data_IF_513424139352
#
_entry.id   IF_513424139352
#
_cell.length_a   1.000
_cell.length_b   1.000
_cell.length_c   1.000
_cell.angle_alpha   90.00
_cell.angle_beta   90.00
_cell.angle_gamma   90.00
#
_symmetry.space_group_name_H-M   'P 1'
#
loop_
_entity.id
_entity.type
_entity.pdbx_description
1 polymer ?
#
# COMPACT_ATOMS: atom_id res chain seq x y z
N UNK A 1 -22.90 -6.30 -20.76
CA UNK A 1 -21.69 -5.96 -21.63
C UNK A 1 -20.33 -5.81 -21.35
N UNK A 2 -20.03 -5.33 -19.91
CA UNK A 2 -18.57 -5.81 -19.37
C UNK A 2 -17.93 -6.58 -18.49
N UNK A 3 -19.00 -7.55 -18.41
CA UNK A 3 -18.25 -9.23 -18.53
C UNK A 3 -17.94 -9.70 -19.65
N UNK A 4 -18.69 -9.28 -21.12
CA UNK A 4 -18.31 -9.64 -22.15
C UNK A 4 -17.02 -9.45 -22.63
N UNK A 5 -16.76 -7.96 -22.57
CA UNK A 5 -15.03 -7.58 -22.62
C UNK A 5 -13.98 -7.71 -21.72
N UNK A 6 -14.37 -8.31 -20.26
CA UNK A 6 -13.49 -8.70 -19.83
C UNK A 6 -12.97 -9.81 -19.92
N UNK A 7 -13.76 -10.78 -20.40
CA UNK A 7 -13.37 -11.88 -21.02
C UNK A 7 -12.41 -12.05 -21.93
N UNK A 8 -13.01 -11.21 -23.09
CA UNK A 8 -12.18 -10.76 -24.15
C UNK A 8 -10.59 -10.32 -24.27
N UNK A 9 -11.09 -8.73 -23.10
CA UNK A 9 -9.82 -8.57 -23.15
C UNK A 9 -8.77 -9.26 -22.09
N UNK A 10 -9.16 -9.86 -21.71
CA UNK A 10 -8.32 -10.47 -20.39
C UNK A 10 -6.76 -11.39 -20.96
N UNK A 11 -7.37 -11.93 -22.10
CA UNK A 11 -6.14 -12.38 -23.14
C UNK A 11 -4.81 -11.49 -23.16
N UNK A 12 -5.18 -10.06 -22.93
CA UNK A 12 -3.83 -9.19 -23.24
C UNK A 12 -3.64 -8.98 -22.38
N UNK A 13 -3.69 -9.22 -20.80
CA UNK A 13 -3.03 -9.02 -19.61
C UNK A 13 -1.56 -9.98 -19.61
N UNK A 14 -1.62 -10.67 -20.80
CA UNK A 14 0.47 -11.98 -21.10
C UNK A 14 0.48 -11.40 -21.91
N UNK A 15 0.27 -10.77 -22.54
CA UNK A 15 0.75 -10.13 -24.19
C UNK A 15 2.01 -9.14 -24.02
N UNK A 16 3.12 -8.97 -24.70
CA UNK A 16 3.96 -8.07 -24.57
C UNK A 16 2.95 -6.56 -24.35
N UNK A 17 3.92 -5.50 -24.46
CA UNK A 17 3.73 -4.46 -24.27
C UNK A 17 3.16 -3.88 -25.93
N UNK A 18 4.39 -4.00 -26.11
CA UNK A 18 3.98 -3.47 -28.20
C UNK A 18 2.39 -4.40 -28.86
N UNK A 19 2.54 -5.85 -28.15
CA UNK A 19 0.88 -6.09 -28.61
C UNK A 19 -0.33 -4.99 -28.13
N UNK A 20 -0.10 -5.08 -26.62
CA UNK A 20 -1.32 -4.30 -26.00
C UNK A 20 -1.61 -2.90 -26.94
N UNK A 21 -0.34 -2.32 -26.90
CA UNK A 21 -0.29 -0.81 -27.69
C UNK A 21 -0.85 -0.87 -28.95
N UNK A 22 -0.38 -1.67 -30.05
CA UNK A 22 -0.66 -2.11 -31.37
C UNK A 22 -2.05 -2.43 -31.20
N UNK A 23 -2.77 -3.13 -30.50
CA UNK A 23 -4.45 -3.64 -30.32
C UNK A 23 -5.26 -2.37 -29.81
N UNK A 24 -4.69 -1.48 -29.03
CA UNK A 24 -5.57 -0.48 -28.48
C UNK A 24 -5.49 0.39 -29.60
N UNK A 25 -4.20 0.62 -30.19
CA UNK A 25 -4.24 1.54 -31.38
C UNK A 25 -5.32 1.25 -32.70
N UNK A 26 -5.60 -0.06 -32.92
CA UNK A 26 -6.43 -0.62 -33.57
C UNK A 26 -8.11 0.16 -33.09
N UNK A 27 -8.02 -0.38 -31.90
CA UNK A 27 -9.23 0.47 -30.93
C UNK A 27 -9.51 1.56 -31.47
N UNK A 28 -8.36 2.78 -30.96
CA UNK A 28 -8.49 4.24 -31.34
C UNK A 28 -8.80 4.50 -32.43
N UNK A 29 -8.46 4.16 -33.49
CA UNK A 29 -8.51 4.54 -34.92
C UNK A 29 -9.23 3.75 -35.52
N UNK A 30 -10.25 3.23 -35.15
CA UNK A 30 -11.52 2.75 -35.87
C UNK A 30 -12.19 3.59 -35.91
N UNK A 31 -12.48 4.46 -34.87
CA UNK A 31 -13.25 5.85 -34.88
C UNK A 31 -14.44 5.05 -34.39
N UNK A 32 -15.18 4.09 -34.17
CA UNK A 32 -16.59 2.98 -33.50
C UNK A 32 -16.57 3.91 -31.88
N UNK A 33 -17.59 3.95 -31.53
CA UNK A 33 -18.27 3.79 -29.57
C UNK A 33 -17.79 2.64 -29.18
N UNK A 34 -18.13 1.54 -29.82
CA UNK A 34 -17.29 0.55 -29.23
C UNK A 34 -16.51 -0.37 -29.24
N UNK A 35 -15.30 0.99 -29.85
CA UNK A 35 -13.86 0.35 -29.87
C UNK A 35 -13.09 1.21 -28.90
N UNK A 36 -14.23 2.59 -29.02
CA UNK A 36 -13.46 3.45 -27.44
C UNK A 36 -14.10 2.88 -26.11
N UNK A 37 -14.94 2.02 -26.39
CA UNK A 37 -15.35 1.92 -25.02
C UNK A 37 -14.95 0.53 -24.89
N UNK A 38 -14.26 -0.38 -25.63
CA UNK A 38 -13.59 -1.58 -25.31
C UNK A 38 -11.88 -1.15 -24.96
N UNK A 39 -11.47 0.40 -25.30
CA UNK A 39 -10.10 0.95 -25.28
C UNK A 39 -10.00 1.30 -24.09
N UNK A 40 -11.21 1.72 -23.65
CA UNK A 40 -11.55 2.23 -22.20
C UNK A 40 -11.47 0.94 -21.03
N UNK A 41 -12.21 0.09 -21.19
CA UNK A 41 -12.09 -1.36 -20.54
C UNK A 41 -10.94 -2.12 -20.69
N UNK A 42 -10.19 -1.72 -21.56
CA UNK A 42 -8.56 -2.39 -21.62
C UNK A 42 -7.63 -1.19 -20.63
N UNK A 43 -7.77 -0.18 -20.66
CA UNK A 43 -7.21 0.67 -19.65
C UNK A 43 -7.52 0.39 -18.21
N UNK A 44 -8.93 0.69 -17.84
CA UNK A 44 -9.42 -0.47 -16.48
C UNK A 44 -8.59 -0.97 -16.01
N UNK A 45 -8.74 -2.62 -17.36
CA UNK A 45 -8.38 -3.95 -16.62
C UNK A 45 -6.62 -4.11 -16.47
N UNK A 46 -5.82 -3.17 -17.57
CA UNK A 46 -4.79 -3.22 -17.11
C UNK A 46 -4.09 -2.69 -16.30
N UNK A 47 -5.02 -1.34 -15.65
CA UNK A 47 -4.58 -0.83 -13.78
C UNK A 47 -4.85 -1.51 -13.18
N UNK A 48 -6.12 -2.45 -13.15
CA UNK A 48 -6.36 -3.42 -12.02
C UNK A 48 -5.27 -4.35 -12.08
N UNK A 49 -4.45 -4.65 -13.17
CA UNK A 49 -3.78 -5.69 -12.81
C UNK A 49 -2.25 -5.07 -13.60
N UNK A 50 -1.80 -4.11 -12.50
CA UNK A 50 -0.50 -3.55 -12.56
C UNK A 50 0.67 -3.29 -13.65
N UNK A 51 -0.46 -3.69 -15.06
CA UNK A 51 0.10 -3.20 -16.16
C UNK A 51 0.05 -1.38 -16.34
N UNK A 52 0.52 -0.69 -15.34
CA UNK A 52 0.23 1.08 -15.53
C UNK A 52 1.24 1.19 -16.56
N UNK A 53 2.35 1.03 -16.82
CA UNK A 53 2.77 2.14 -18.53
C UNK A 53 1.81 1.83 -19.62
N UNK A 54 0.81 0.37 -20.06
CA UNK A 54 0.41 0.13 -20.83
C UNK A 54 -0.92 1.14 -20.74
N UNK A 55 -1.75 0.87 -19.64
CA UNK A 55 -2.75 1.99 -18.89
C UNK A 55 -2.53 3.46 -19.82
N UNK A 56 -1.96 3.78 -19.09
CA UNK A 56 -1.13 4.99 -19.37
C UNK A 56 -0.84 5.40 -20.91
N UNK A 57 -0.75 4.66 -21.28
CA UNK A 57 -0.41 4.59 -23.07
C UNK A 57 -1.68 5.09 -24.11
N UNK A 58 -2.57 3.55 -23.62
CA UNK A 58 -3.71 3.59 -23.83
C UNK A 58 -4.58 5.10 -23.50
N UNK A 59 -4.79 5.19 -22.31
CA UNK A 59 -5.23 6.28 -21.88
C UNK A 59 -5.13 7.73 -22.86
N UNK A 60 -3.21 7.96 -22.77
CA UNK A 60 -2.84 8.97 -23.74
C UNK A 60 -3.51 9.07 -25.36
N UNK A 61 -3.07 7.73 -25.81
CA UNK A 61 -3.16 7.82 -27.13
C UNK A 61 -5.50 8.58 -27.42
N UNK A 62 -6.18 7.68 -26.39
CA UNK A 62 -7.84 8.07 -26.51
C UNK A 62 -7.81 9.46 -26.35
N UNK A 63 -7.15 10.31 -25.40
CA UNK A 63 -6.93 11.67 -24.78
C UNK A 63 -6.29 12.52 -26.12
N UNK A 64 -5.74 12.18 -26.74
CA UNK A 64 -4.87 13.01 -27.94
C UNK A 64 -5.52 12.41 -29.50
N UNK A 65 -6.70 11.28 -29.23
CA UNK A 65 -7.68 11.39 -30.02
C UNK A 65 -9.05 11.94 -29.99
N UNK A 66 -9.32 12.41 -28.86
CA UNK A 66 -10.38 13.29 -28.73
C UNK A 66 -10.25 14.11 -27.27
N UNK A 67 -10.00 14.82 -27.06
CA UNK A 67 -9.27 16.15 -26.55
C UNK A 67 -10.66 16.09 -25.01
N UNK A 68 -11.69 14.97 -24.46
CA UNK A 68 -12.67 15.83 -23.61
C UNK A 68 -11.81 15.49 -22.31
N UNK A 69 -13.04 15.90 -21.35
CA UNK A 69 -12.53 16.20 -20.02
C UNK A 69 -12.63 14.99 -19.25
N UNK A 70 -13.93 13.89 -19.60
CA UNK A 70 -13.79 12.64 -19.59
C UNK A 70 -12.63 11.78 -19.94
N UNK A 71 -11.60 12.17 -21.11
CA UNK A 71 -10.37 11.17 -21.30
C UNK A 71 -9.14 11.52 -20.39
N UNK A 72 -9.14 13.33 -20.67
CA UNK A 72 -7.96 13.90 -19.78
C UNK A 72 -8.38 13.05 -18.86
N UNK A 73 -9.36 12.83 -17.73
CA UNK A 73 -9.61 12.46 -16.33
C UNK A 73 -9.05 10.97 -16.35
N UNK A 74 -9.56 9.97 -17.61
CA UNK A 74 -9.38 8.74 -17.91
C UNK A 74 -7.72 8.78 -17.39
N UNK A 75 -6.86 9.41 -18.48
CA UNK A 75 -5.43 9.47 -18.73
C UNK A 75 -4.78 9.87 -17.28
N UNK A 76 -5.47 11.01 -16.77
CA UNK A 76 -5.28 11.37 -15.37
C UNK A 76 -5.44 10.37 -13.94
N UNK A 77 -5.98 9.93 -14.04
CA UNK A 77 -6.20 8.69 -13.60
C UNK A 77 -5.21 7.71 -13.55
N UNK A 78 -4.80 7.40 -15.08
CA UNK A 78 -3.84 6.19 -15.03
C UNK A 78 -2.56 6.57 -14.57
N UNK A 79 -2.15 7.78 -14.99
CA UNK A 79 -0.77 8.59 -14.19
C UNK A 79 -0.84 8.78 -12.56
N UNK A 80 -1.86 8.56 -12.43
CA UNK A 80 -2.07 8.44 -10.59
C UNK A 80 -1.84 7.39 -10.36
N UNK A 81 -1.98 6.20 -10.76
CA UNK A 81 -2.31 4.95 -10.45
C UNK A 81 -0.90 4.54 -10.64
N UNK A 82 0.07 4.85 -12.04
CA UNK A 82 1.53 4.24 -11.74
C UNK A 82 2.13 5.13 -10.73
N UNK A 83 1.84 5.99 -10.57
CA UNK A 83 2.67 7.07 -9.41
C UNK A 83 4.17 7.35 -9.96
N UNK A 84 4.18 8.30 -11.17
CA UNK A 84 5.33 9.04 -11.56
C UNK A 84 4.92 10.35 -11.01
N UNK A 85 5.98 10.34 -10.54
CA UNK A 85 5.89 11.92 -9.88
C UNK A 85 6.31 12.75 -11.14
N UNK A 86 6.73 12.99 -11.81
CA UNK A 86 7.17 13.63 -13.20
C UNK A 86 5.95 13.30 -13.75
N UNK A 87 5.27 12.61 -14.17
CA UNK A 87 4.57 12.48 -15.27
C UNK A 87 3.18 13.03 -14.25
N UNK A 88 2.83 12.74 -12.95
CA UNK A 88 1.81 13.24 -12.29
C UNK A 88 2.17 14.94 -12.21
N UNK A 89 3.31 15.60 -12.38
CA UNK A 89 2.93 17.15 -12.34
C UNK A 89 3.43 17.38 -13.58
N UNK A 90 3.40 17.14 -14.79
CA UNK A 90 3.37 17.72 -16.14
C UNK A 90 1.88 17.11 -16.25
N UNK A 91 1.15 16.47 -15.77
CA UNK A 91 -0.45 15.84 -16.13
C UNK A 91 -1.34 16.92 -15.49
N UNK A 92 -0.97 17.49 -14.40
CA UNK A 92 -1.53 18.36 -12.97
C UNK A 92 -1.55 19.93 -14.24
N UNK A 93 -0.56 19.73 -14.88
CA UNK A 93 -0.73 21.37 -15.28
C UNK A 93 -1.21 21.15 -16.28
N UNK A 94 -1.36 20.20 -17.47
CA UNK A 94 -2.25 20.26 -18.54
C UNK A 94 -3.98 20.25 -17.81
N UNK A 95 -3.65 19.99 -16.74
CA UNK A 95 -5.24 19.74 -15.91
C UNK A 95 -5.65 21.25 -15.89
N UNK A 96 -4.57 21.55 -15.23
CA UNK A 96 -4.77 23.08 -14.98
C UNK A 96 -5.07 24.14 -16.17
N UNK A 97 -4.44 24.03 -16.54
CA UNK A 97 -5.10 24.83 -18.25
C UNK A 97 -5.82 24.43 -18.68
N UNK A 98 -6.30 23.18 -18.67
CA UNK A 98 -8.02 23.04 -19.37
C UNK A 98 -8.83 23.65 -18.34
N UNK A 99 -8.77 23.53 -16.97
CA UNK A 99 -9.83 23.83 -16.00
C UNK A 99 -10.04 25.48 -16.54
N UNK A 100 -8.77 26.13 -16.58
CA UNK A 100 -8.26 27.48 -16.81
C UNK A 100 -9.55 28.14 -18.32
N UNK A 101 -9.24 27.23 -19.17
CA UNK A 101 -9.52 27.82 -20.58
C UNK A 101 -11.11 27.18 -20.90
N UNK A 102 -11.79 26.34 -19.57
CA UNK A 102 -13.09 26.23 -19.73
C UNK A 102 -13.99 26.83 -18.05
N UNK A 103 -13.65 28.37 -17.92
CA UNK A 103 -13.68 29.20 -16.79
C UNK A 103 -14.00 28.55 -15.87
N UNK A 104 -12.87 27.61 -15.80
CA UNK A 104 -13.00 26.61 -13.75
C UNK A 104 -13.97 25.90 -13.71
N UNK A 105 -14.56 25.47 -14.96
CA UNK A 105 -15.70 24.41 -14.91
C UNK A 105 -15.19 23.26 -14.25
N UNK A 106 -16.24 23.13 -13.28
CA UNK A 106 -16.14 21.87 -11.78
C UNK A 106 -16.73 20.39 -12.53
N UNK A 107 -15.45 19.73 -12.50
CA UNK A 107 -16.14 18.42 -13.24
C UNK A 107 -15.34 17.39 -12.02
N UNK A 108 -16.69 16.62 -11.46
CA UNK A 108 -15.98 15.93 -9.84
C UNK A 108 -15.64 15.04 -10.26
N UNK A 109 -15.39 14.11 -11.37
CA UNK A 109 -14.23 13.28 -11.16
C UNK A 109 -12.89 13.74 -11.40
N UNK A 110 -12.51 14.85 -12.85
CA UNK A 110 -11.41 15.24 -12.76
C UNK A 110 -11.21 15.82 -11.52
N UNK A 111 -11.79 16.75 -10.27
CA UNK A 111 -11.11 17.15 -9.41
C UNK A 111 -11.19 15.65 -8.29
N UNK A 112 -12.20 15.08 -8.21
CA UNK A 112 -11.27 14.16 -7.21
C UNK A 112 -9.93 13.37 -7.68
N UNK A 113 -9.96 12.88 -9.14
CA UNK A 113 -8.29 12.18 -9.20
C UNK A 113 -7.58 13.55 -8.76
N UNK A 114 -7.81 15.10 -9.70
CA UNK A 114 -6.41 16.21 -8.49
C UNK A 114 -6.22 15.95 -7.31
N UNK A 115 -7.27 16.04 -6.57
CA UNK A 115 -6.60 15.85 -5.02
C UNK A 115 -6.37 14.52 -4.81
N UNK A 116 -6.48 13.44 -5.32
CA UNK A 116 -5.73 12.53 -4.97
C UNK A 116 -4.60 12.43 -5.67
N UNK A 117 -4.53 12.63 -6.97
CA UNK A 117 -2.54 12.76 -7.13
C UNK A 117 -1.63 14.26 -6.26
N UNK A 118 -2.68 14.88 -5.52
CA UNK A 118 -2.00 16.33 -4.67
C UNK A 118 -1.38 15.10 -3.49
N UNK A 119 -2.38 14.70 -3.13
CA UNK A 119 -2.37 13.25 -1.99
C UNK A 119 -1.20 12.31 -2.17
N UNK A 120 -1.30 11.98 -3.28
CA UNK A 120 0.24 10.67 -4.34
C UNK A 120 1.11 11.41 -3.94
N UNK A 121 1.70 12.79 -4.36
CA UNK A 121 3.04 13.25 -4.24
C UNK A 121 3.22 13.93 -3.15
N UNK A 122 2.39 14.38 -1.97
CA UNK A 122 2.42 15.29 -0.83
C UNK A 122 2.65 16.29 -1.46
N UNK A 123 1.36 17.35 -2.12
CA UNK A 123 1.66 18.44 -2.74
C UNK A 123 0.72 19.18 -1.56
N UNK A 124 0.76 19.07 -0.65
CA UNK A 124 0.15 20.75 -0.03
C UNK A 124 -0.43 21.76 -0.60
N UNK A 125 0.43 22.40 -1.54
CA UNK A 125 -0.12 23.70 -2.12
C UNK A 125 -1.02 23.27 -2.94
N UNK A 126 -0.51 22.49 -3.63
CA UNK A 126 -2.13 21.82 -5.29
C UNK A 126 -3.26 21.45 -3.86
N UNK A 127 -3.11 20.27 -3.18
CA UNK A 127 -4.16 20.44 -2.34
C UNK A 127 -5.11 21.61 -1.99
N UNK A 128 -4.46 22.23 -1.37
CA UNK A 128 -5.38 23.79 -1.18
C UNK A 128 -5.98 23.91 -2.29
N UNK A 129 -4.72 24.38 -3.12
CA UNK A 129 -5.41 25.37 -4.64
C UNK A 129 -6.68 24.28 -4.83
N UNK A 130 -6.97 23.03 -5.08
CA UNK A 130 -7.78 22.27 -5.74
C UNK A 130 -8.93 22.31 -5.15
N UNK A 131 -8.86 21.84 -3.69
CA UNK A 131 -9.84 22.04 -2.44
C UNK A 131 -10.82 23.44 -2.70
N UNK A 132 -10.14 24.05 -2.70
CA UNK A 132 -10.72 25.80 -2.79
C UNK A 132 -11.78 25.95 -3.54
N UNK A 133 -11.29 25.34 -4.95
CA UNK A 133 -12.06 25.07 -6.46
C UNK A 133 -13.59 24.03 -6.11
N UNK A 134 -13.59 23.28 -5.30
CA UNK A 134 -14.54 22.58 -5.19
C UNK A 134 -15.89 23.53 -4.81
N UNK A 135 -17.00 23.06 -5.35
CA UNK A 135 -18.15 23.87 -4.41
C UNK A 135 -18.29 23.14 -3.05
N UNK A 136 -18.95 24.00 -1.79
CA UNK A 136 -19.34 23.45 -1.06
C UNK A 136 -20.38 22.09 -0.83
N UNK A 137 -21.39 22.01 -1.48
CA UNK A 137 -22.07 20.88 -1.66
C UNK A 137 -21.15 19.73 -2.28
N UNK A 138 -20.27 19.74 -2.64
CA UNK A 138 -19.36 18.63 -2.79
C UNK A 138 -18.84 18.18 -1.75
N UNK A 139 -18.21 18.84 -0.94
CA UNK A 139 -17.45 18.84 0.01
C UNK A 139 -18.18 18.01 1.30
N UNK A 140 -19.42 18.04 0.99
CA UNK A 140 -20.42 17.36 2.35
C UNK A 140 -20.90 16.20 1.77
N UNK A 141 -21.55 15.93 0.08
CA UNK A 141 -21.91 14.84 -0.98
C UNK A 141 -21.40 14.05 -1.49
N UNK A 142 -20.01 14.25 -2.14
CA UNK A 142 -19.34 13.61 -2.91
C UNK A 142 -18.35 13.12 -1.56
N UNK A 143 -18.40 11.56 -1.78
CA UNK A 143 -17.75 10.82 -0.72
C UNK A 143 -16.20 10.58 -1.54
N UNK A 144 -15.95 10.40 -2.69
CA UNK A 144 -15.05 10.78 -2.98
C UNK A 144 -13.61 11.54 -2.61
N UNK A 145 -13.93 12.85 -2.63
CA UNK A 145 -13.56 14.57 -2.29
C UNK A 145 -13.53 14.13 -1.14
N UNK A 146 -14.67 14.19 0.11
CA UNK A 146 -14.58 14.30 1.38
C UNK A 146 -13.30 12.68 1.87
N UNK A 147 -13.24 11.96 0.46
CA UNK A 147 -12.15 10.76 1.27
C UNK A 147 -10.61 11.35 0.94
N UNK A 148 -10.73 12.50 -0.04
CA UNK A 148 -9.82 13.32 -0.60
C UNK A 148 -8.80 13.58 1.12
N UNK A 149 -9.89 14.30 1.28
CA UNK A 149 -9.82 15.59 2.40
C UNK A 149 -9.93 14.73 3.47
N UNK A 150 -10.37 14.05 3.80
CA UNK A 150 -9.65 13.35 5.23
C UNK A 150 -8.67 12.35 5.02
N UNK A 151 -8.26 12.30 3.93
CA UNK A 151 -6.38 11.82 3.70
C UNK A 151 -5.65 12.66 4.01
N UNK A 152 -5.80 14.09 3.20
CA UNK A 152 -5.28 15.63 3.53
C UNK A 152 -4.86 15.89 5.28
N UNK A 153 -6.31 15.88 5.87
CA UNK A 153 -6.25 16.01 7.23
C UNK A 153 -5.66 15.30 8.08
N UNK A 154 -5.69 14.00 7.71
CA UNK A 154 -5.41 12.75 8.47
C UNK A 154 -3.76 12.86 8.51
N UNK A 155 -2.90 13.40 7.31
CA UNK A 155 -1.93 13.21 7.33
C UNK A 155 -1.36 14.15 7.98
N UNK A 156 -2.31 14.99 8.09
CA UNK A 156 -1.90 16.91 8.93
C UNK A 156 -1.74 16.79 10.58
N UNK A 157 -2.28 15.46 11.28
CA UNK A 157 -2.96 15.15 12.48
C UNK A 157 -4.24 16.40 12.77
N UNK A 158 -5.12 16.60 11.75
CA UNK A 158 -6.20 17.34 12.03
C UNK A 158 -7.05 16.82 12.32
N UNK A 159 -6.89 15.53 13.10
CA UNK A 159 -8.38 14.80 13.72
C UNK A 159 -9.58 14.90 14.11
N UNK A 160 -9.68 15.89 15.00
CA UNK A 160 -10.70 17.09 15.47
C UNK A 160 -11.32 17.47 14.03
N UNK A 161 -10.65 18.37 13.21
CA UNK A 161 -11.82 18.00 11.70
C UNK A 161 -11.91 17.25 10.98
N UNK A 162 -11.70 16.36 11.32
CA UNK A 162 -12.51 15.04 10.52
C UNK A 162 -13.29 14.71 11.26
N UNK A 163 -13.52 14.70 12.64
CA UNK A 163 -14.12 14.02 13.29
C UNK A 163 -15.80 14.89 13.21
N UNK A 164 -15.27 16.54 13.47
CA UNK A 164 -16.27 17.39 13.86
C UNK A 164 -17.14 17.31 11.85
N UNK A 165 -16.61 17.15 11.24
CA UNK A 165 -16.71 17.33 9.51
C UNK A 165 -17.71 16.13 9.59
N UNK A 166 -17.57 14.87 9.53
CA UNK A 166 -18.04 13.70 9.69
C UNK A 166 -19.53 14.08 10.64
N UNK A 167 -19.20 13.81 11.92
CA UNK A 167 -20.54 14.19 12.64
C UNK A 167 -21.43 15.05 12.68
N UNK A 168 -20.83 16.37 12.16
CA UNK A 168 -22.17 17.51 12.33
C UNK A 168 -22.32 17.97 10.50
N UNK A 169 -21.50 17.34 9.80
CA UNK A 169 -21.80 17.75 8.30
C UNK A 169 -22.41 17.21 7.30
N UNK A 170 -21.93 15.55 7.45
CA UNK A 170 -22.28 14.63 6.70
C UNK A 170 -23.56 14.09 6.92
N UNK A 171 -24.27 13.91 5.86
CA UNK A 171 -25.53 12.80 6.52
C UNK A 171 -25.29 11.35 6.21
N UNK A 172 -26.48 10.80 7.22
CA UNK A 172 -26.45 9.57 7.24
C UNK A 172 -25.61 8.39 5.98
N UNK A 173 -26.09 8.74 4.90
CA UNK A 173 -25.87 8.16 3.77
C UNK A 173 -24.77 8.18 3.53
N UNK A 174 -24.40 9.49 3.35
CA UNK A 174 -22.99 9.77 3.36
C UNK A 174 -21.74 9.27 4.41
N UNK A 175 -22.02 9.02 5.50
CA UNK A 175 -21.32 8.51 6.59
C UNK A 175 -20.64 7.17 6.23
N UNK A 176 -22.13 6.27 5.83
CA UNK A 176 -21.78 4.45 5.25
C UNK A 176 -21.48 4.66 4.29
N UNK A 177 -20.41 5.36 3.50
CA UNK A 177 -19.54 4.94 2.26
C UNK A 177 -18.30 4.39 3.44
N UNK A 178 -17.82 3.08 2.51
CA UNK A 178 -17.09 2.62 3.01
C UNK A 178 -15.73 3.33 2.82
N UNK A 179 -15.52 4.41 1.89
CA UNK A 179 -14.13 5.21 1.80
C UNK A 179 -13.83 6.27 2.98
N UNK A 180 -15.08 7.34 2.86
CA UNK A 180 -15.40 8.23 4.41
C UNK A 180 -14.97 7.27 5.66
N UNK A 181 -16.00 6.65 5.79
CA UNK A 181 -15.48 5.66 7.40
C UNK A 181 -14.80 4.87 7.01
N UNK A 182 -13.93 4.72 6.76
CA UNK A 182 -12.71 3.69 6.56
C UNK A 182 -11.84 5.46 6.88
N UNK A 183 -11.79 6.30 6.74
CA UNK A 183 -10.47 7.81 7.25
C UNK A 183 -11.13 8.40 8.28
N UNK A 184 -12.46 8.37 8.52
CA UNK A 184 -12.92 8.88 9.98
C UNK A 184 -12.46 7.96 11.01
N UNK A 185 -12.69 6.62 10.77
CA UNK A 185 -12.77 5.79 11.68
C UNK A 185 -10.84 5.76 12.17
N UNK A 186 -9.96 5.92 11.19
CA UNK A 186 -8.72 6.70 11.76
C UNK A 186 -8.16 7.41 12.52
N UNK A 187 -8.87 8.74 11.57
CA UNK A 187 -8.55 10.11 13.03
C UNK A 187 -9.37 10.05 14.17
N UNK A 188 -10.39 8.89 14.30
CA UNK A 188 -11.35 9.17 16.17
C UNK A 188 -9.91 7.99 16.26
N UNK A 189 -9.18 7.04 15.96
CA UNK A 189 -8.20 6.26 16.66
C UNK A 189 -7.06 7.10 16.94
N UNK A 190 -6.57 7.99 16.45
CA UNK A 190 -5.55 8.51 16.62
C UNK A 190 -5.67 9.78 17.45
N UNK A 191 -6.99 10.29 17.90
CA UNK A 191 -7.42 11.08 18.61
C UNK A 191 -7.55 10.05 20.28
N UNK A 192 -7.77 8.97 20.80
CA UNK A 192 -7.19 8.19 21.55
C UNK A 192 -6.01 7.55 22.06
N UNK A 193 -5.38 8.09 21.11
CA UNK A 193 -3.62 7.93 21.70
C UNK A 193 -2.89 8.70 22.59
N UNK A 194 -3.54 10.14 22.63
CA UNK A 194 -3.02 10.81 23.52
C UNK A 194 -3.48 11.02 24.90
N UNK A 195 -3.96 9.34 25.41
CA UNK A 195 -3.48 9.59 26.66
C UNK A 195 -2.94 8.25 27.26
N UNK A 196 -2.11 7.67 26.88
CA UNK A 196 -0.89 7.15 27.84
C UNK A 196 0.31 7.99 27.45
N UNK A 197 0.69 8.89 28.20
CA UNK A 197 1.60 9.79 28.25
C UNK A 197 1.58 11.20 28.82
N UNK A 198 1.88 10.64 30.37
CA UNK A 198 2.26 11.94 31.54
C UNK A 198 0.97 12.70 31.77
N UNK A 199 0.64 12.18 33.35
CA UNK A 199 0.74 12.64 34.34
C UNK A 199 2.12 12.41 35.66
N UNK A 200 3.00 12.88 35.59
CA UNK A 200 4.24 13.21 36.25
C UNK A 200 3.28 13.75 37.89
N UNK A 201 3.17 12.36 38.87
CA UNK A 201 2.65 12.83 40.39
C UNK A 201 3.86 12.38 40.87
N UNK A 202 4.77 13.22 41.40
CA UNK A 202 5.87 12.75 42.44
C UNK A 202 5.15 12.72 43.77
N UNK A 203 5.96 11.89 44.98
CA UNK A 203 5.80 10.69 45.63
C UNK A 203 5.45 10.84 46.70
N UNK A 204 4.37 9.75 47.69
CA UNK A 204 4.32 9.69 49.11
C UNK A 204 4.52 7.94 49.33
N UNK A 205 5.83 7.79 49.81
CA UNK A 205 6.34 6.55 50.89
C UNK A 205 5.72 5.60 51.56
N UNK A 206 5.40 4.68 51.11
CA UNK A 206 4.77 3.17 51.96
C UNK A 206 5.59 2.13 51.72
N UNK A 207 6.76 1.73 52.68
CA UNK A 207 7.55 0.56 52.28
C UNK A 207 6.52 -0.64 52.24
N UNK A 208 7.17 -2.03 51.94
CA UNK A 208 6.86 -3.25 51.58
C UNK A 208 6.39 -4.71 52.62
N UNK A 209 5.30 -5.29 51.66
CA UNK A 209 5.09 -6.40 52.30
C UNK A 209 5.04 -7.43 51.62
N UNK A 210 5.68 -8.47 51.00
CA UNK A 210 5.35 -9.73 50.06
C UNK A 210 5.14 -10.89 51.33
N UNK A 211 4.30 -12.24 50.70
CA UNK A 211 3.66 -12.36 49.76
C UNK A 211 3.01 -13.04 50.00
N UNK A 212 1.66 -13.25 49.50
CA UNK A 212 1.09 -14.42 49.25
C UNK A 212 0.05 -14.91 48.19
N UNK A 213 0.67 -15.88 47.77
CA UNK A 213 0.05 -17.01 46.65
C UNK A 213 -1.14 -16.95 46.80
N UNK A 214 -2.19 -16.37 45.19
CA UNK A 214 -3.46 -17.48 45.00
C UNK A 214 -3.18 -17.64 43.77
N UNK A 215 -3.15 -18.71 43.50
CA UNK A 215 -3.76 -19.43 42.31
C UNK A 215 -4.76 -18.76 41.43
N UNK A 216 -4.69 -17.96 40.65
CA UNK A 216 -5.69 -17.80 39.67
C UNK A 216 -5.69 -17.74 37.91
N UNK A 217 -5.12 -18.90 37.50
CA UNK A 217 -5.22 -19.41 36.07
C UNK A 217 -6.37 -18.92 35.41
N UNK A 218 -6.75 -17.68 35.06
CA UNK A 218 -7.64 -16.93 34.23
C UNK A 218 -6.48 -16.17 32.84
N UNK A 219 -6.51 -16.78 31.91
CA UNK A 219 -5.89 -16.91 30.54
C UNK A 219 -5.67 -16.20 30.12
N UNK A 220 -4.27 -15.85 30.09
CA UNK A 220 -3.23 -14.65 29.11
C UNK A 220 -2.96 -14.82 27.95
N UNK A 221 -4.01 -13.74 27.27
CA UNK A 221 -4.03 -13.57 25.89
C UNK A 221 -2.79 -14.38 25.06
N UNK A 222 -3.22 -15.19 24.17
CA UNK A 222 -2.12 -15.43 23.29
C UNK A 222 -2.10 -14.20 22.36
N UNK A 223 -0.51 -13.74 22.70
CA UNK A 223 -0.07 -12.72 22.24
C UNK A 223 0.63 -12.84 20.82
N UNK A 224 -0.06 -12.52 19.57
CA UNK A 224 0.42 -13.00 18.29
C UNK A 224 2.08 -12.36 18.59
N UNK A 225 2.76 -13.36 18.66
CA UNK A 225 4.42 -13.54 18.48
C UNK A 225 5.36 -13.39 17.29
N UNK A 226 4.84 -13.63 16.37
CA UNK A 226 5.65 -13.88 15.20
C UNK A 226 5.05 -12.51 14.26
N UNK A 227 5.73 -11.45 13.50
CA UNK A 227 5.47 -10.67 12.79
C UNK A 227 5.81 -11.20 11.04
N UNK A 228 4.33 -11.29 10.11
CA UNK A 228 5.35 -11.19 9.15
C UNK A 228 5.00 -10.08 8.55
N UNK A 229 6.46 -10.10 7.51
CA UNK A 229 6.80 -8.58 6.80
C UNK A 229 6.69 -8.94 5.36
N UNK A 230 6.12 -8.34 4.20
CA UNK A 230 6.41 -8.85 3.10
C UNK A 230 5.34 -8.08 2.08
N UNK A 231 5.86 -8.26 0.74
CA UNK A 231 5.28 -6.82 -0.09
C UNK A 231 4.21 -7.46 -0.85
N UNK A 232 3.96 -7.95 -2.31
CA UNK A 232 3.10 -8.04 -2.94
C UNK A 232 2.68 -9.75 -3.11
N UNK A 233 2.32 -10.27 -1.44
CA UNK A 233 1.51 -11.72 -1.24
C UNK A 233 2.35 -12.69 -1.96
N UNK A 234 3.84 -12.45 -1.81
CA UNK A 234 4.62 -14.11 -2.23
C UNK A 234 4.25 -15.30 -2.22
N UNK A 235 4.35 -16.29 -3.11
CA UNK A 235 3.80 -17.86 -3.23
C UNK A 235 4.23 -18.21 -1.82
N UNK A 236 5.57 -17.96 -1.14
CA UNK A 236 5.67 -18.69 -0.03
C UNK A 236 5.35 -18.16 1.30
N UNK A 237 4.30 -17.37 0.90
CA UNK A 237 3.96 -16.79 1.87
C UNK A 237 2.60 -17.56 2.73
N UNK A 238 2.04 -18.47 2.21
CA UNK A 238 1.31 -19.59 2.44
C UNK A 238 1.72 -20.50 3.42
N UNK A 239 2.58 -20.72 3.07
CA UNK A 239 3.54 -21.88 3.38
C UNK A 239 4.09 -21.30 4.43
N UNK A 240 4.82 -20.15 5.03
CA UNK A 240 5.06 -19.60 5.90
C UNK A 240 4.07 -19.55 7.16
N UNK A 241 2.76 -19.23 6.81
CA UNK A 241 1.47 -18.99 7.45
C UNK A 241 0.93 -20.77 8.14
N UNK A 242 1.46 -21.89 7.09
CA UNK A 242 1.17 -23.32 7.09
C UNK A 242 2.24 -23.58 8.52
N UNK A 243 3.21 -23.18 8.29
CA UNK A 243 4.61 -23.63 9.39
C UNK A 243 4.19 -23.06 10.46
N UNK A 244 3.76 -21.94 10.53
CA UNK A 244 3.19 -21.15 12.24
C UNK A 244 2.33 -21.82 12.39
N UNK A 245 0.64 -21.73 11.72
CA UNK A 245 -0.05 -22.70 12.18
C UNK A 245 -0.08 -23.96 13.27
N UNK A 246 0.85 -24.70 11.67
CA UNK A 246 0.72 -26.35 12.10
C UNK A 246 1.58 -26.11 13.54
N UNK A 247 2.42 -25.45 14.15
CA UNK A 247 3.15 -24.99 15.19
C UNK A 247 2.11 -24.48 16.41
N UNK A 248 0.94 -24.18 16.12
CA UNK A 248 0.78 -23.71 17.17
C UNK A 248 1.32 -21.73 17.44
N UNK A 249 1.73 -21.08 16.42
CA UNK A 249 2.34 -20.20 16.50
C UNK A 249 0.94 -18.91 16.00
N UNK A 250 1.13 -17.87 16.72
CA UNK A 250 -0.01 -16.59 16.67
C UNK A 250 1.17 -15.93 16.08
N UNK A 251 0.76 -15.63 14.83
CA UNK A 251 1.34 -14.64 14.00
C UNK A 251 0.19 -12.97 13.60
N UNK A 252 1.44 -12.18 13.31
CA UNK A 252 0.35 -10.59 12.53
C UNK A 252 1.10 -11.28 11.15
N UNK A 253 -0.31 -10.68 10.37
CA UNK A 253 -0.53 -10.22 8.80
C UNK A 253 -0.91 -9.10 8.92
N UNK A 254 -0.58 -8.12 8.47
CA UNK A 254 -0.80 -6.70 8.38
C UNK A 254 -1.91 -6.40 7.43
N UNK A 255 -1.99 -7.83 6.26
CA UNK A 255 -2.67 -7.50 4.90
C UNK A 255 -4.01 -8.28 5.21
N UNK A 256 -3.89 -8.82 5.91
CA UNK A 256 -5.08 -9.57 6.41
C UNK A 256 -6.19 -8.92 7.43
N UNK A 257 -5.77 -8.24 8.11
CA UNK A 257 -6.22 -7.98 9.71
C UNK A 257 -7.26 -6.26 8.99
N UNK A 258 -8.11 -6.59 9.26
CA UNK A 258 -9.43 -6.01 8.95
C UNK A 258 -9.89 -4.94 9.94
N UNK A 259 -8.86 -4.25 10.10
CA UNK A 259 -9.20 -2.93 11.63
C UNK A 259 -9.49 -1.47 10.74
N UNK A 260 -10.03 -0.51 11.61
CA UNK A 260 -10.08 0.55 10.93
C UNK A 260 -8.81 1.63 11.21
N UNK A 261 -7.98 1.21 12.06
CA UNK A 261 -6.67 1.98 12.17
C UNK A 261 -5.37 2.07 10.65
N UNK A 262 -4.55 2.93 11.12
CA UNK A 262 -3.72 3.70 10.02
C UNK A 262 -2.93 2.52 9.53
N UNK A 263 -2.34 1.77 8.47
CA UNK A 263 -1.26 0.68 8.57
C UNK A 263 0.19 0.98 9.48
N UNK A 264 0.34 2.06 9.65
CA UNK A 264 1.48 2.70 10.94
C UNK A 264 1.08 1.94 12.01
N UNK A 265 -0.14 2.48 12.52
CA UNK A 265 0.01 2.58 13.83
C UNK A 265 -0.59 0.97 14.21
N UNK A 266 -0.93 -0.04 13.27
CA UNK A 266 -0.92 -1.51 13.21
C UNK A 266 0.05 -1.74 12.90
N UNK A 267 1.09 -1.56 12.66
CA UNK A 267 2.28 -1.63 12.44
C UNK A 267 3.41 -1.59 13.76
N UNK A 268 3.07 -0.30 14.45
CA UNK A 268 3.55 -0.03 15.62
C UNK A 268 2.43 -1.20 16.88
N UNK A 269 1.15 -1.74 16.74
CA UNK A 269 0.56 -1.79 17.81
C UNK A 269 1.03 -3.42 17.78
N UNK A 270 0.98 -3.80 16.31
CA UNK A 270 1.07 -5.70 16.33
C UNK A 270 2.98 -6.05 16.47
N UNK A 271 3.84 -4.77 16.03
CA UNK A 271 5.36 -5.23 16.58
C UNK A 271 5.70 -4.85 17.72
N UNK A 272 5.10 -4.28 18.44
CA UNK A 272 5.31 -4.22 19.98
C UNK A 272 4.90 -5.28 21.04
N UNK A 273 3.79 -6.11 20.05
CA UNK A 273 3.27 -7.22 20.36
C UNK A 273 4.22 -8.74 20.41
N UNK A 274 5.01 -8.57 19.00
CA UNK A 274 6.06 -9.17 18.59
C UNK A 274 7.03 -9.05 18.97
N UNK A 275 7.69 -10.58 19.16
CA UNK A 275 8.93 -10.90 19.91
C UNK A 275 9.90 -11.59 18.40
N UNK A 276 9.08 -11.97 17.74
CA UNK A 276 9.98 -12.63 16.34
C UNK A 276 9.24 -11.85 15.02
N UNK A 277 10.12 -11.98 13.85
CA UNK A 277 10.13 -11.37 12.89
C UNK A 277 10.38 -11.90 11.63
N UNK A 278 9.59 -12.34 10.58
CA UNK A 278 9.95 -13.45 9.45
C UNK A 278 9.96 -11.99 8.18
N UNK A 279 10.49 -12.02 7.52
CA UNK A 279 10.71 -10.78 6.16
C UNK A 279 10.60 -11.69 5.48
N UNK A 280 10.00 -12.04 4.43
CA UNK A 280 9.96 -11.87 2.72
C UNK A 280 10.57 -11.26 1.93
N UNK A 281 11.61 -11.26 1.54
CA UNK A 281 12.40 -10.13 0.36
C UNK A 281 12.51 -10.92 -0.96
N UNK A 282 11.31 -10.12 -2.07
CA UNK A 282 11.09 -10.20 -3.07
C UNK A 282 11.37 -9.34 -3.82
N UNK A 283 11.63 -9.45 -5.59
CA UNK A 283 11.81 -8.47 -6.37
C UNK A 283 10.71 -7.92 -6.53
N UNK A 284 10.03 -6.69 -6.45
CA UNK A 284 9.00 -5.57 -5.86
C UNK A 284 9.47 -4.73 -6.59
N UNK A 285 9.87 -4.04 -6.42
CA UNK A 285 10.16 -2.75 -7.42
C UNK A 285 11.36 -2.98 -8.33
N UNK A 286 11.07 -2.69 -9.79
CA UNK A 286 11.86 -2.98 -10.80
C UNK A 286 12.49 -1.24 -11.20
N UNK A 287 13.57 -0.80 -11.55
CA UNK A 287 13.92 0.30 -12.10
C UNK A 287 14.83 -0.38 -12.67
N UNK A 288 15.07 0.53 -14.51
CA UNK A 288 16.39 0.65 -15.24
C UNK A 288 17.29 1.20 -14.68
N UNK A 289 18.93 0.81 -14.66
CA UNK A 289 19.73 1.73 -14.40
C UNK A 289 20.44 1.77 -15.15
N UNK A 290 21.28 3.03 -15.59
CA UNK A 290 22.08 3.19 -16.79
C UNK A 290 23.93 2.89 -16.15
N UNK A 291 24.41 1.83 -16.65
CA UNK A 291 25.69 1.85 -16.49
C UNK A 291 26.55 3.42 -16.50
N UNK A 292 27.76 3.51 -16.18
CA UNK A 292 28.98 4.47 -16.59
C UNK A 292 28.98 4.63 -18.01
N UNK A 293 28.67 3.63 -18.87
CA UNK A 293 29.05 3.44 -20.27
C UNK A 293 27.54 4.19 -21.19
N UNK A 294 26.88 4.32 -20.13
CA UNK A 294 24.99 4.39 -20.77
C UNK A 294 24.45 3.03 -20.94
N UNK A 295 25.12 1.93 -21.02
CA UNK A 295 23.90 0.56 -21.01
C UNK A 295 23.18 0.52 -20.00
N UNK A 296 21.79 0.11 -20.53
CA UNK A 296 20.74 -0.22 -19.37
C UNK A 296 21.06 -1.38 -18.92
N UNK A 297 20.55 -1.30 -17.33
CA UNK A 297 20.67 -2.60 -16.58
C UNK A 297 19.17 -2.84 -15.46
N UNK A 298 18.44 -4.26 -15.82
CA UNK A 298 17.75 -3.86 -14.77
C UNK A 298 18.11 -4.34 -13.08
N UNK A 299 17.11 -4.20 -12.73
CA UNK A 299 17.37 -3.57 -10.68
C UNK A 299 16.36 -3.77 -10.76
N UNK A 300 16.63 -4.70 -9.66
CA UNK A 300 15.31 -5.49 -8.54
C UNK A 300 15.78 -5.12 -7.32
N UNK A 301 14.25 -4.41 -6.48
CA UNK A 301 14.52 -3.92 -5.21
C UNK A 301 13.46 -4.91 -4.52
N UNK A 302 13.72 -5.13 -3.07
CA UNK A 302 12.35 -5.05 -2.02
C UNK A 302 11.63 -4.23 -1.79
N UNK A 303 10.34 -4.26 -1.93
CA UNK A 303 9.61 -3.38 -1.90
C UNK A 303 10.36 -2.36 -0.96
N UNK A 304 10.35 -0.69 -0.81
CA UNK A 304 10.19 0.09 0.29
C UNK A 304 9.88 -0.02 1.56
N UNK A 305 8.27 -0.48 1.73
CA UNK A 305 8.35 -0.48 2.94
C UNK A 305 8.57 -1.74 3.46
N UNK A 306 8.92 -3.20 2.74
CA UNK A 306 9.45 -3.71 3.67
C UNK A 306 10.65 -4.14 3.83
N UNK A 307 11.58 -3.09 3.48
CA UNK A 307 12.68 -2.69 3.84
C UNK A 307 12.91 -1.42 4.98
N UNK A 308 11.78 -0.45 5.40
CA UNK A 308 11.74 0.03 6.63
C UNK A 308 10.90 -1.02 7.32
N UNK A 309 10.06 -1.97 7.35
CA UNK A 309 9.72 -2.97 8.28
C UNK A 309 11.15 -3.88 9.15
N UNK A 310 11.60 -4.41 7.72
CA UNK A 310 12.91 -4.97 8.06
C UNK A 310 14.35 -4.59 8.74
N UNK A 311 14.31 -2.95 8.91
CA UNK A 311 14.63 -2.21 9.71
C UNK A 311 14.65 -2.27 10.79
N UNK A 312 13.56 -1.57 10.90
CA UNK A 312 12.63 -1.35 12.28
C UNK A 312 12.64 -3.05 13.33
N UNK A 313 12.77 -3.92 12.48
CA UNK A 313 12.59 -5.08 13.51
C UNK A 313 13.87 -5.26 13.87
N UNK A 314 14.97 -5.13 13.11
CA UNK A 314 16.27 -5.33 12.95
C UNK A 314 16.75 -4.49 14.48
N UNK A 315 16.59 -3.06 14.39
CA UNK A 315 16.49 -2.24 15.73
C UNK A 315 15.83 -2.54 16.80
N UNK A 316 14.80 -3.31 16.67
CA UNK A 316 13.72 -3.56 17.80
C UNK A 316 14.13 -5.32 18.33
N UNK A 317 14.35 -6.01 17.94
CA UNK A 317 14.12 -7.14 18.24
C UNK A 317 15.19 -7.76 18.46
N UNK A 318 16.59 -7.52 17.10
CA UNK A 318 18.03 -7.67 16.94
C UNK A 318 17.79 -8.46 15.99
N UNK A 319 18.85 -8.92 15.25
CA UNK A 319 19.15 -9.87 14.23
C UNK A 319 18.89 -11.85 14.70
N UNK A 320 19.05 -11.48 15.60
CA UNK A 320 18.50 -12.94 15.76
C UNK A 320 16.77 -13.89 16.24
N UNK A 321 16.39 -12.75 16.52
CA UNK A 321 15.04 -12.59 16.86
C UNK A 321 14.01 -12.41 15.25
N UNK A 322 14.99 -12.33 13.97
CA UNK A 322 14.56 -12.10 12.78
C UNK A 322 14.54 -13.51 11.81
N UNK A 323 13.75 -14.20 10.68
CA UNK A 323 14.18 -14.59 9.98
C UNK A 323 14.24 -14.15 8.49
N UNK A 324 14.87 -13.93 7.92
CA UNK A 324 14.97 -13.03 6.35
C UNK A 324 15.03 -14.22 5.30
N UNK A 325 13.41 -14.31 4.73
CA UNK A 325 13.80 -15.50 3.83
C UNK A 325 13.97 -14.69 2.27
N UNK A 326 14.52 -15.10 1.52
CA UNK A 326 14.90 -14.15 0.15
C UNK A 326 14.93 -14.93 -0.97
N UNK A 327 13.75 -14.20 -1.69
CA UNK A 327 13.51 -14.86 -3.36
C UNK A 327 14.82 -14.75 -4.35
N UNK A 328 15.80 -15.52 -4.68
CA UNK A 328 16.28 -15.63 -5.99
C UNK A 328 15.64 -15.37 -7.24
N UNK A 329 16.47 -14.42 -7.98
CA UNK A 329 16.10 -14.38 -9.41
C UNK A 329 17.76 -14.42 -9.92
N UNK A 330 17.67 -16.17 -10.42
CA UNK A 330 18.91 -16.34 -11.22
C UNK A 330 19.82 -17.37 -10.47
N UNK A 331 21.31 -16.87 -10.63
CA UNK A 331 21.81 -17.68 -10.07
C UNK A 331 23.33 -16.36 -9.21
N UNK A 332 22.71 -15.28 -8.98
CA UNK A 332 23.44 -14.01 -8.10
C UNK A 332 22.69 -13.16 -7.61
N UNK A 333 22.75 -13.58 -6.06
CA UNK A 333 21.79 -12.68 -5.10
C UNK A 333 22.34 -11.14 -4.88
N UNK A 334 23.33 -10.58 -6.05
CA UNK A 334 23.49 -9.28 -5.52
C UNK A 334 23.61 -8.62 -6.56
N UNK A 335 24.04 -8.85 -7.89
CA UNK A 335 23.61 -8.44 -9.43
C UNK A 335 22.63 -7.57 -9.58
N UNK A 336 21.54 -8.30 -10.11
CA UNK A 336 20.17 -7.81 -9.93
C UNK A 336 19.07 -7.71 -8.70
N UNK A 337 19.69 -8.45 -8.04
CA UNK A 337 18.59 -7.49 -6.66
C UNK A 337 19.79 -7.01 -5.51
N UNK A 338 19.01 -5.83 -5.32
CA UNK A 338 19.60 -4.87 -4.38
C UNK A 338 19.37 -4.32 -3.33
N UNK A 339 19.75 -5.11 -2.32
CA UNK A 339 19.53 -4.36 -0.51
C UNK A 339 20.36 -3.57 0.01
N UNK A 340 19.92 -2.68 0.78
CA UNK A 340 20.67 -1.86 1.46
C UNK A 340 21.94 -2.40 1.94
N UNK A 341 23.04 -1.52 1.94
CA UNK A 341 24.45 -1.92 2.41
C UNK A 341 24.72 -2.21 3.90
N UNK A 342 23.77 -1.42 4.95
CA UNK A 342 23.78 -1.67 5.80
C UNK A 342 23.13 -2.76 6.49
N UNK A 343 22.27 -3.61 5.51
CA UNK A 343 21.27 -4.51 6.09
C UNK A 343 22.07 -6.03 5.78
N UNK A 344 23.47 -5.94 5.21
CA UNK A 344 24.09 -7.36 4.67
C UNK A 344 24.86 -8.31 5.47
N UNK A 345 24.27 -7.32 7.30
CA UNK A 345 25.30 -8.23 7.80
C UNK A 345 23.96 -9.07 8.56
N UNK A 346 23.02 -9.33 8.09
CA UNK A 346 21.55 -10.23 8.50
C UNK A 346 21.68 -11.32 7.63
N UNK A 347 21.73 -12.21 7.90
CA UNK A 347 21.95 -14.06 7.64
C UNK A 347 20.56 -13.96 6.92
N UNK A 348 20.35 -14.32 5.43
CA UNK A 348 19.63 -14.72 5.14
C UNK A 348 19.10 -16.09 4.58
N UNK A 349 18.25 -16.41 4.34
CA UNK A 349 17.65 -18.54 3.76
C UNK A 349 16.90 -17.84 2.46
N UNK A 350 17.80 -18.51 1.97
CA UNK A 350 17.20 -18.61 0.18
C UNK A 350 16.08 -19.73 0.03
N UNK A 351 14.94 -18.73 -0.16
CA UNK A 351 13.51 -19.90 -0.85
C UNK A 351 14.01 -20.83 -2.47
N UNK A 352 15.05 -20.28 -2.71
CA UNK A 352 15.32 -21.40 -3.93
C UNK A 352 16.23 -22.91 -3.31
N UNK A 353 16.05 -23.23 -2.16
CA UNK A 353 16.52 -23.86 -1.67
C UNK A 353 15.55 -24.49 -0.45
N UNK A 354 15.46 -25.69 0.06
CA UNK A 354 14.79 -26.20 1.22
C UNK A 354 14.72 -25.68 2.15
N UNK A 355 14.05 -23.95 2.47
CA UNK A 355 13.95 -23.34 3.46
C UNK A 355 13.38 -23.34 4.52
N UNK A 356 12.42 -24.48 4.94
CA UNK A 356 11.51 -24.36 5.66
C UNK A 356 12.08 -25.07 7.17
N UNK A 357 13.52 -26.04 6.75
CA UNK A 357 13.94 -26.41 8.35
C UNK A 357 15.26 -25.37 8.81
N UNK A 358 15.15 -24.53 7.88
CA UNK A 358 16.53 -23.35 8.34
C UNK A 358 15.27 -22.34 9.23
N UNK A 359 14.08 -22.16 8.57
CA UNK A 359 13.08 -21.45 9.51
C UNK A 359 13.01 -22.04 10.92
N UNK A 360 12.33 -23.26 10.97
CA UNK A 360 12.14 -23.79 12.15
C UNK A 360 13.44 -23.51 12.67
N UNK A 361 14.63 -24.36 12.24
CA UNK A 361 15.94 -23.55 13.04
C UNK A 361 15.80 -22.30 14.01
N UNK A 362 15.63 -21.18 13.28
CA UNK A 362 15.48 -19.99 13.66
C UNK A 362 14.27 -19.47 14.64
N UNK A 363 13.24 -20.20 14.33
CA UNK A 363 12.14 -19.67 15.46
C UNK A 363 12.36 -20.90 16.76
N UNK A 364 12.92 -22.23 16.48
CA UNK A 364 13.22 -22.95 18.05
C UNK A 364 14.79 -22.23 18.89
N UNK A 365 15.72 -21.40 17.87
CA UNK A 365 16.53 -20.60 18.32
C UNK A 365 16.16 -19.66 19.14
N UNK A 366 15.19 -18.98 18.79
CA UNK A 366 14.39 -17.96 19.49
C UNK A 366 13.10 -18.39 20.42
N UNK A 367 13.33 -19.56 20.91
CA UNK A 367 12.66 -19.79 22.28
C UNK A 367 11.12 -20.72 21.95
N UNK A 368 10.76 -20.56 20.33
CA UNK A 368 9.51 -21.39 19.86
C UNK A 368 9.07 -22.81 19.70
N UNK A 369 7.91 -23.41 20.19
CA UNK A 369 8.27 -24.75 20.24
C UNK A 369 7.90 -25.24 18.54
N UNK A 370 8.99 -26.16 18.40
CA UNK A 370 8.03 -26.65 16.69
C UNK A 370 8.90 -28.11 16.65
N UNK A 371 7.79 -28.80 16.00
CA UNK A 371 7.91 -29.88 15.69
C UNK A 371 8.55 -30.67 14.36
N UNK A 372 9.57 -31.02 14.63
CA UNK A 372 10.62 -30.81 13.31
C UNK A 372 10.47 -32.35 12.41
N UNK A 373 9.87 -33.18 13.32
CA UNK A 373 9.08 -34.03 11.96
C UNK A 373 7.99 -33.85 10.70
N UNK A 374 7.72 -32.38 10.79
CA UNK A 374 6.88 -31.47 9.81
C UNK A 374 7.54 -30.98 8.61
N UNK A 375 9.06 -30.98 8.71
CA UNK A 375 9.80 -30.04 7.66
C UNK A 375 11.07 -31.22 6.97
N UNK A 376 11.29 -32.78 7.59
CA UNK A 376 11.89 -33.13 6.60
C UNK A 376 11.01 -34.12 5.43
#
# INVERSE_FOLDING_TARGET
MRLLYEQELSRYLTQSFEEVIKFAESLVNSNNAINWQKANELSFLLRRNNRHDEAVEVSRMMFEKDQTVDKLNLYFVAVVDQGSIDAIQKLHKMVDDYVKDHDGLYQKHLFATWLKAANRILDDQMFEYVYRMVPSPEKVENSYIISQYYVYLNRHSRYNEVKQHYEKELSPNIQRSKFVHRYYMNACARMGYDQVGGQSSSPTEASPSSPQDTNTELNSDKKKQVFLVYGNNPPELDMVKYVLKSNSIEFTDLNEEVSGTTILQKFETYASESRFAIVLLTPADHVIKKDANGNEEDVYYPRQNVVLEWGYFLGKLGKDNIAVLLQEQGRTLHKDFIVPSDMLGTEYISMAKPWMGKLALRLKKSGFSINETAFS
#
